data_IF_241098634794
#
_entry.id   IF_241098634794
#
_cell.length_a   1.000
_cell.length_b   1.000
_cell.length_c   1.000
_cell.angle_alpha   90.00
_cell.angle_beta   90.00
_cell.angle_gamma   90.00
#
_symmetry.space_group_name_H-M   'P 1'
#
loop_
_entity.id
_entity.type
_entity.pdbx_description
1 polymer ?
#
# COMPACT_ATOMS: atom_id res chain seq x y z
N UNK A 1 4.51 -4.22 7.36
CA UNK A 1 3.99 -5.87 7.33
C UNK A 1 2.16 -5.86 6.75
N UNK A 2 2.46 -7.61 6.70
CA UNK A 2 1.57 -8.26 6.00
C UNK A 2 0.19 -7.94 6.84
N UNK A 3 -1.00 -7.48 6.44
CA UNK A 3 -2.25 -7.75 7.14
C UNK A 3 -3.42 -8.61 5.87
N UNK A 4 -3.23 -9.18 6.59
CA UNK A 4 -4.68 -10.68 5.98
C UNK A 4 -5.83 -9.83 5.82
N UNK A 5 -6.69 -9.60 6.83
CA UNK A 5 -7.98 -8.11 6.42
C UNK A 5 -7.70 -7.47 5.23
N UNK A 6 -6.57 -6.79 5.04
CA UNK A 6 -7.10 -5.66 3.81
C UNK A 6 -6.10 -6.38 2.79
N UNK A 7 -5.53 -7.69 3.04
CA UNK A 7 -4.79 -8.58 1.73
C UNK A 7 -3.55 -7.35 1.06
N UNK A 8 -2.69 -6.68 2.30
CA UNK A 8 -1.87 -5.68 1.59
C UNK A 8 -0.84 -5.28 2.41
N UNK A 9 0.53 -4.91 2.54
CA UNK A 9 1.28 -4.79 3.43
C UNK A 9 1.03 -2.79 3.37
N UNK A 10 1.05 -3.02 5.27
CA UNK A 10 0.19 -1.83 5.56
C UNK A 10 1.50 -1.31 6.69
N UNK A 11 1.53 -0.19 7.31
CA UNK A 11 2.53 -0.02 8.28
C UNK A 11 2.19 -0.66 9.40
N UNK A 12 3.01 -0.65 10.97
CA UNK A 12 2.56 -1.54 11.74
C UNK A 12 2.84 -0.31 13.21
N UNK A 13 1.31 -0.62 13.34
CA UNK A 13 1.07 0.76 14.73
C UNK A 13 1.49 -0.07 16.32
N UNK A 14 2.60 -0.22 16.50
CA UNK A 14 3.46 -1.03 17.94
C UNK A 14 1.84 -0.28 18.89
N UNK A 15 2.17 0.83 19.24
CA UNK A 15 1.06 0.86 20.31
C UNK A 15 0.25 0.47 20.56
N UNK A 16 -1.01 0.02 19.22
CA UNK A 16 -2.03 -0.40 19.11
C UNK A 16 -1.99 -1.91 18.90
N UNK A 17 -0.31 -2.43 18.89
CA UNK A 17 -0.11 -4.05 18.06
C UNK A 17 -0.72 -4.59 17.34
N UNK A 18 -0.71 -3.59 15.91
CA UNK A 18 -1.81 -4.29 14.85
C UNK A 18 -1.80 -3.27 13.41
N UNK A 19 -1.40 -4.04 12.22
CA UNK A 19 -1.42 -3.53 11.50
C UNK A 19 -2.51 -1.92 11.11
N UNK A 20 -2.16 -0.94 10.41
CA UNK A 20 -2.66 -0.20 10.30
C UNK A 20 -3.48 -0.25 9.29
N UNK A 21 -4.53 0.74 9.06
CA UNK A 21 -5.40 0.61 8.02
C UNK A 21 -5.29 1.62 6.90
N UNK A 22 -3.91 1.74 6.83
CA UNK A 22 -3.63 3.13 5.55
C UNK A 22 -2.72 2.26 4.81
N UNK A 23 -3.65 1.87 3.27
CA UNK A 23 -2.79 1.85 2.48
C UNK A 23 -1.83 2.94 1.56
N UNK A 24 -0.95 2.44 1.31
CA UNK A 24 0.36 3.46 0.61
C UNK A 24 0.79 2.61 -0.20
N UNK A 25 1.85 3.41 -1.38
CA UNK A 25 2.11 2.71 -2.20
C UNK A 25 3.92 2.26 -2.05
N UNK A 26 4.00 2.49 -0.47
CA UNK A 26 4.96 1.66 0.20
C UNK A 26 5.04 0.11 0.20
N UNK A 27 3.84 -0.57 0.20
CA UNK A 27 3.38 -1.81 0.26
C UNK A 27 4.10 -2.31 -0.76
N UNK A 28 5.21 -1.69 -2.26
CA UNK A 28 5.42 -2.08 -3.43
C UNK A 28 7.10 -2.57 -2.73
N UNK A 29 7.40 -2.23 -1.87
CA UNK A 29 8.86 -2.02 -1.33
C UNK A 29 9.55 -3.89 -0.70
N UNK A 30 8.26 -4.78 -0.51
CA UNK A 30 8.56 -6.20 0.13
C UNK A 30 8.31 -6.68 -1.80
N UNK A 31 7.50 -6.62 -2.23
CA UNK A 31 8.57 -6.76 -3.81
C UNK A 31 9.19 -6.82 -4.54
N UNK A 32 9.65 -5.00 -4.33
CA UNK A 32 11.05 -4.77 -4.73
C UNK A 32 11.94 -5.55 -4.06
N UNK A 33 12.16 -6.48 -3.16
CA UNK A 33 13.01 -6.73 -1.79
C UNK A 33 13.14 -7.98 -2.45
N UNK A 34 12.39 -8.52 -3.23
CA UNK A 34 11.87 -10.06 -3.35
C UNK A 34 11.95 -10.78 -2.21
N UNK A 35 10.83 -10.42 -1.18
CA UNK A 35 10.39 -11.13 0.07
C UNK A 35 8.97 -11.16 0.15
N UNK A 36 8.26 -10.75 -0.36
CA UNK A 36 7.07 -11.37 -0.59
C UNK A 36 7.02 -12.81 -1.24
N UNK A 37 6.05 -13.10 -0.80
CA UNK A 37 5.15 -14.76 -1.07
C UNK A 37 4.26 -14.41 -2.57
N UNK A 38 4.26 -15.08 -3.51
CA UNK A 38 3.88 -14.58 -5.27
C UNK A 38 2.48 -14.73 -4.52
N UNK A 39 1.40 -14.76 -3.55
CA UNK A 39 0.18 -14.96 -3.23
C UNK A 39 0.14 -13.51 -3.05
N UNK A 40 0.93 -13.42 -2.04
CA UNK A 40 1.27 -11.31 -1.62
C UNK A 40 1.43 -10.43 -2.51
N UNK A 41 2.04 -11.33 -3.59
CA UNK A 41 2.47 -10.06 -4.69
C UNK A 41 1.51 -10.03 -5.24
N UNK A 42 0.49 -10.67 -5.95
CA UNK A 42 -0.56 -10.89 -7.01
C UNK A 42 -1.72 -9.99 -5.87
N UNK A 43 -2.30 -10.18 -4.88
CA UNK A 43 -2.89 -9.75 -4.11
C UNK A 43 -2.69 -8.15 -4.20
N UNK A 44 -1.32 -7.59 -4.18
CA UNK A 44 -0.55 -6.05 -4.20
C UNK A 44 -0.79 -5.67 -5.10
N UNK A 45 -0.34 -6.38 -6.27
CA UNK A 45 -0.55 -5.72 -7.63
C UNK A 45 -2.23 -5.58 -7.97
N UNK A 46 -2.81 -6.62 -7.70
CA UNK A 46 -4.63 -5.89 -8.03
C UNK A 46 -4.89 -5.02 -7.41
N UNK A 47 -4.46 -4.82 -6.25
CA UNK A 47 -4.86 -2.99 -5.22
C UNK A 47 -4.09 -2.05 -5.74
N UNK A 48 -2.87 -2.37 -6.69
CA UNK A 48 -1.99 -1.49 -6.47
C UNK A 48 -3.15 -0.53 -8.02
N UNK A 49 -2.99 -1.56 -9.35
CA UNK A 49 -3.74 -1.14 -10.66
C UNK A 49 -5.20 -0.72 -10.09
N UNK A 50 -6.03 -1.07 -8.79
CA UNK A 50 -7.22 -1.30 -8.81
C UNK A 50 -7.48 0.93 -8.00
N UNK A 51 -6.47 0.92 -7.19
CA UNK A 51 -6.66 1.79 -6.47
C UNK A 51 -5.76 3.40 -6.14
N UNK A 52 -4.72 2.76 -6.94
CA UNK A 52 -3.25 3.76 -6.93
C UNK A 52 -3.40 3.92 -8.56
N UNK A 53 -3.51 3.33 -9.91
CA UNK A 53 -3.08 3.46 -10.79
C UNK A 53 -3.88 4.73 -11.28
N UNK A 54 -3.49 5.66 -12.39
CA UNK A 54 -4.10 6.74 -13.01
C UNK A 54 -3.14 7.24 -13.79
N UNK A 55 -3.83 7.94 -15.41
CA UNK A 55 -3.67 8.20 -15.89
C UNK A 55 -2.14 8.42 -16.25
N UNK A 56 -1.24 9.19 -14.90
CA UNK A 56 -0.21 9.52 -15.05
C UNK A 56 0.62 9.10 -14.31
N UNK A 57 0.48 7.52 -13.99
CA UNK A 57 0.93 6.56 -12.95
C UNK A 57 0.43 6.23 -11.74
N UNK A 58 1.51 5.75 -10.98
CA UNK A 58 0.91 5.45 -9.25
C UNK A 58 0.62 6.20 -8.69
N UNK A 59 -0.12 6.98 -7.68
CA UNK A 59 -0.07 7.77 -6.62
C UNK A 59 0.56 7.36 -5.45
N UNK A 60 0.89 8.06 -4.38
CA UNK A 60 1.87 7.53 -3.06
C UNK A 60 0.77 7.30 -2.00
N UNK A 61 -0.66 7.59 -1.93
CA UNK A 61 -1.90 6.80 -0.60
C UNK A 61 -3.20 7.23 -1.39
N UNK A 62 -4.34 6.54 -0.95
CA UNK A 62 -5.63 6.36 -1.70
C UNK A 62 -6.31 7.92 -0.51
N UNK A 63 -5.96 8.90 -0.22
CA UNK A 63 -6.79 9.48 0.47
C UNK A 63 -6.80 10.79 -0.48
N UNK A 64 -7.72 11.65 -0.74
CA UNK A 64 -8.24 12.75 -1.05
C UNK A 64 -8.40 13.85 -0.45
N UNK A 65 -8.23 13.75 1.24
CA UNK A 65 -8.26 14.85 1.86
C UNK A 65 -7.02 15.65 2.03
N UNK A 66 -5.87 14.62 2.17
CA UNK A 66 -4.91 15.28 2.23
C UNK A 66 -4.25 16.51 1.26
N UNK A 67 -3.29 17.50 2.30
CA UNK A 67 -2.53 18.60 1.46
C UNK A 67 -1.28 18.23 1.36
N UNK A 68 -0.85 17.10 1.87
CA UNK A 68 1.17 17.16 2.01
C UNK A 68 1.47 16.19 0.46
N UNK A 69 2.11 16.63 0.41
CA UNK A 69 3.52 16.31 -1.02
C UNK A 69 3.02 14.58 -0.93
N UNK A 70 3.57 14.39 -0.18
CA UNK A 70 3.38 12.67 -0.22
C UNK A 70 2.47 12.08 -0.24
N UNK A 71 1.07 12.71 -0.75
CA UNK A 71 -0.36 11.96 -0.67
C UNK A 71 -0.64 11.79 -2.18
N UNK A 72 -1.95 11.67 -2.44
CA UNK A 72 -2.51 11.91 -3.28
C UNK A 72 -2.82 13.55 -3.66
N UNK A 73 -2.88 14.05 -4.83
CA UNK A 73 -3.00 13.55 -6.44
C UNK A 73 -1.26 13.06 -6.48
N UNK A 74 -0.01 13.39 -5.64
CA UNK A 74 1.34 12.71 -6.26
C UNK A 74 1.35 11.37 -5.67
#
# INVERSE_FOLDING_TARGET
MWSDDLQFFTDYNFIRKKPTNRLTLAALYPLWLDIATKNQAQNVARQVESLFLRDGGVVTTISNQSTQQWDNPN
#
